data_IF_955982830444
#
_entry.id   IF_955982830444
#
_cell.length_a   1.000
_cell.length_b   1.000
_cell.length_c   1.000
_cell.angle_alpha   90.00
_cell.angle_beta   90.00
_cell.angle_gamma   90.00
#
_symmetry.space_group_name_H-M   'P 1'
#
loop_
_entity.id
_entity.type
_entity.pdbx_description
1 polymer ?
#
# COMPACT_ATOMS: atom_id res chain seq x y z
N UNK A 1 1.29 -6.85 13.37
CA UNK A 1 0.87 -6.71 14.65
C UNK A 1 -0.60 -7.56 14.79
N UNK A 2 -0.96 -7.80 15.70
CA UNK A 2 -2.14 -9.01 16.32
C UNK A 2 -2.73 -8.30 17.56
N UNK A 3 -4.29 -7.81 17.19
CA UNK A 3 -4.76 -7.98 18.37
C UNK A 3 -5.51 -8.36 19.16
N UNK A 4 -4.86 -9.02 20.10
CA UNK A 4 -5.49 -10.37 21.19
C UNK A 4 -5.05 -11.38 20.84
N UNK A 5 -3.94 -11.12 19.98
CA UNK A 5 -3.53 -13.03 19.71
C UNK A 5 -4.65 -12.83 18.43
N UNK A 6 -5.09 -12.65 17.63
CA UNK A 6 -6.18 -12.72 17.05
C UNK A 6 -5.53 -12.48 15.29
N UNK A 7 -5.86 -13.53 14.54
CA UNK A 7 -5.37 -13.87 12.97
C UNK A 7 -5.67 -12.60 12.80
N UNK A 8 -4.95 -11.94 11.17
CA UNK A 8 -5.21 -10.66 10.65
C UNK A 8 -6.35 -10.98 9.76
N UNK A 9 -7.08 -12.12 9.34
CA UNK A 9 -8.18 -12.07 9.03
C UNK A 9 -9.36 -11.88 9.65
N UNK A 10 -9.11 -11.31 10.83
CA UNK A 10 -10.56 -10.56 12.00
C UNK A 10 -10.51 -9.29 12.37
N UNK A 11 -9.60 -8.51 11.43
CA UNK A 11 -9.77 -6.88 11.08
C UNK A 11 -9.68 -6.83 9.88
N UNK A 12 -11.50 -6.00 9.69
CA UNK A 12 -11.59 -5.42 8.77
C UNK A 12 -11.06 -4.48 8.00
N UNK A 13 -10.67 -4.07 7.01
CA UNK A 13 -10.48 -2.83 5.97
C UNK A 13 -11.10 -2.24 4.83
N UNK A 14 -11.32 -0.89 4.94
CA UNK A 14 -12.17 -0.08 4.11
C UNK A 14 -11.61 1.07 3.38
N UNK A 15 -11.83 1.00 2.76
CA UNK A 15 -11.80 2.25 1.69
C UNK A 15 -12.67 3.52 1.36
N UNK A 16 -12.68 4.54 1.99
CA UNK A 16 -14.12 5.00 1.83
C UNK A 16 -15.47 4.24 2.00
N UNK A 17 -15.42 3.97 3.32
CA UNK A 17 -16.51 2.29 3.55
C UNK A 17 -17.06 1.34 2.97
N UNK A 18 -15.90 0.95 1.91
CA UNK A 18 -15.81 -0.14 0.64
C UNK A 18 -14.93 -1.21 1.39
N UNK A 19 -15.79 -2.63 1.54
CA UNK A 19 -14.57 -3.69 2.25
C UNK A 19 -13.74 -4.20 1.31
N UNK A 20 -12.23 -4.43 1.80
CA UNK A 20 -11.45 -4.16 1.15
C UNK A 20 -10.24 -5.87 1.03
N UNK A 21 -11.01 -6.08 2.02
CA UNK A 21 -10.60 -7.67 2.73
C UNK A 21 -10.76 -8.56 1.33
N UNK A 22 -9.69 -9.13 1.59
CA UNK A 22 -10.03 -10.63 0.28
C UNK A 22 -11.04 -11.76 0.38
N UNK A 23 -11.65 -11.82 -0.68
CA UNK A 23 -12.60 -13.07 0.33
C UNK A 23 -12.39 -14.16 0.43
N UNK A 24 -11.25 -14.67 -0.19
CA UNK A 24 -10.81 -16.33 0.31
C UNK A 24 -10.12 -16.13 1.11
N UNK A 25 -9.38 -15.11 1.53
CA UNK A 25 -8.37 -15.15 2.91
C UNK A 25 -8.53 -14.62 3.98
N UNK A 26 -9.40 -13.71 3.95
CA UNK A 26 -10.17 -12.76 4.89
C UNK A 26 -9.35 -11.53 4.97
N UNK A 27 -8.00 -11.85 4.22
CA UNK A 27 -7.11 -10.53 4.96
C UNK A 27 -6.99 -9.47 3.88
N UNK A 28 -6.70 -8.27 4.11
CA UNK A 28 -5.76 -6.93 3.68
C UNK A 28 -4.81 -7.12 3.15
N UNK A 29 -4.63 -7.14 1.46
CA UNK A 29 -3.40 -7.26 0.56
C UNK A 29 -2.88 -5.78 0.96
N UNK A 30 -2.15 -5.66 1.53
CA UNK A 30 -1.22 -4.58 2.12
C UNK A 30 -0.32 -3.81 0.50
N UNK A 31 0.09 -5.00 -0.31
CA UNK A 31 0.97 -4.44 -1.74
C UNK A 31 -0.35 -3.82 -2.43
N UNK A 32 -1.82 -4.07 -2.17
CA UNK A 32 -2.80 -2.74 -2.99
C UNK A 32 -2.60 -1.53 -2.88
N UNK A 33 -1.84 -0.67 -1.63
CA UNK A 33 -1.52 0.57 -1.13
C UNK A 33 -0.14 0.85 -0.64
N UNK A 34 1.08 0.08 -1.44
CA UNK A 34 2.00 0.07 -1.21
C UNK A 34 2.82 1.37 -1.88
N UNK A 35 3.25 1.98 -1.31
CA UNK A 35 3.93 3.68 -1.80
C UNK A 35 2.86 4.39 -1.22
N UNK A 36 1.62 3.90 -1.24
CA UNK A 36 0.40 5.26 -1.04
C UNK A 36 0.82 5.78 0.68
N UNK A 37 1.96 6.54 0.42
CA UNK A 37 2.21 6.85 2.27
C UNK A 37 0.96 8.17 2.50
N UNK A 38 0.46 9.37 1.75
CA UNK A 38 -0.17 9.88 2.26
C UNK A 38 -1.69 9.65 2.38
N UNK A 39 -2.03 8.79 1.26
CA UNK A 39 -3.48 8.13 1.38
C UNK A 39 -3.88 7.16 2.64
N UNK A 40 -2.74 6.71 3.04
CA UNK A 40 -2.72 5.73 3.98
C UNK A 40 -2.66 6.43 5.73
N UNK A 41 -2.61 7.64 5.30
CA UNK A 41 -2.50 8.76 6.85
C UNK A 41 -3.26 9.01 7.26
N UNK A 42 -4.95 9.64 6.48
CA UNK A 42 -6.21 8.95 6.44
C UNK A 42 -6.80 8.08 7.43
N UNK A 43 -7.14 7.45 8.00
CA UNK A 43 -7.08 6.32 8.74
C UNK A 43 -8.01 6.63 10.08
N UNK A 44 -9.34 6.12 9.84
CA UNK A 44 -10.54 6.16 11.14
C UNK A 44 -10.28 4.31 11.45
N UNK A 45 -10.37 4.39 13.00
CA UNK A 45 -9.86 3.31 13.49
C UNK A 45 -10.99 3.17 14.80
N UNK A 46 -11.31 1.83 14.49
CA UNK A 46 -12.72 1.50 15.58
C UNK A 46 -11.76 -0.13 16.19
N UNK A 47 -11.85 0.12 17.94
CA UNK A 47 -11.46 -0.95 18.44
C UNK A 47 -12.74 -2.14 18.28
N UNK A 48 -12.26 -3.33 18.70
CA UNK A 48 -13.16 -4.47 18.88
C UNK A 48 -14.14 -4.50 19.36
N UNK A 49 -15.68 -4.07 18.62
CA UNK A 49 -16.87 -3.88 19.58
C UNK A 49 -17.35 -2.59 19.64
N UNK A 50 -16.07 -1.57 18.97
CA UNK A 50 -17.10 -0.49 19.82
C UNK A 50 -17.30 0.02 18.46
N UNK A 51 -18.44 0.78 18.43
CA UNK A 51 -19.30 1.19 17.83
C UNK A 51 -18.86 2.51 16.86
N UNK A 52 -18.97 2.20 15.40
CA UNK A 52 -18.68 3.09 14.42
C UNK A 52 -19.42 3.11 13.35
N UNK A 53 -19.19 4.44 12.42
CA UNK A 53 -20.23 4.33 11.36
C UNK A 53 -19.88 3.58 9.82
N UNK A 54 -18.79 2.98 9.85
CA UNK A 54 -17.90 2.69 8.72
C UNK A 54 -17.66 0.94 8.43
N UNK A 55 -18.10 0.23 9.63
CA UNK A 55 -18.06 -1.45 9.69
C UNK A 55 -19.37 -2.21 10.76
N UNK A 56 -19.38 -3.15 10.04
CA UNK A 56 -20.33 -4.29 11.13
C UNK A 56 -19.53 -4.57 12.32
N UNK A 57 -18.72 -4.53 12.58
CA UNK A 57 -17.44 -5.13 13.50
C UNK A 57 -16.48 -6.24 13.06
N UNK A 58 -15.23 -5.79 13.39
CA UNK A 58 -14.40 -6.50 13.50
C UNK A 58 -14.08 -7.10 14.54
N UNK A 59 -13.81 -8.35 14.59
CA UNK A 59 -13.45 -9.53 15.91
C UNK A 59 -12.15 -8.51 16.28
N UNK A 60 -10.77 -8.16 15.65
CA UNK A 60 -9.44 -7.78 15.70
C UNK A 60 -9.53 -6.63 15.14
N UNK A 61 -10.83 -5.21 15.32
CA UNK A 61 -10.82 -3.93 15.18
C UNK A 61 -10.98 -3.89 13.43
N UNK A 62 -11.38 -2.44 13.27
CA UNK A 62 -11.47 -2.64 11.66
C UNK A 62 -11.29 -1.03 11.12
N UNK A 63 -10.42 -0.55 10.19
CA UNK A 63 -9.76 0.40 9.59
C UNK A 63 -10.46 0.83 8.42
N UNK A 64 -10.82 2.12 8.60
CA UNK A 64 -11.29 2.91 7.30
C UNK A 64 -10.17 3.79 6.75
N UNK A 65 -9.66 3.80 5.25
CA UNK A 65 -8.59 4.64 4.78
C UNK A 65 -9.45 5.87 4.05
N UNK A 66 -9.27 7.27 4.51
CA UNK A 66 -10.12 7.65 3.68
C UNK A 66 -9.06 8.33 2.54
N UNK A 67 -10.19 7.63 1.12
CA UNK A 67 -9.15 7.79 -0.42
C UNK A 67 -9.82 9.14 -0.86
N UNK A 68 -10.81 10.01 -0.19
CA UNK A 68 -10.93 11.19 -1.43
C UNK A 68 -10.16 12.39 -1.43
N UNK A 69 -10.10 13.02 -2.61
CA UNK A 69 -9.25 13.98 -2.72
C UNK A 69 -9.14 15.15 -2.11
N UNK A 70 -10.56 15.63 -1.14
CA UNK A 70 -10.49 16.68 -0.02
C UNK A 70 -10.09 16.36 0.88
N UNK A 71 -9.61 15.05 1.43
CA UNK A 71 -9.06 14.57 2.87
C UNK A 71 -7.82 14.41 2.81
N UNK A 72 -7.55 14.75 1.36
CA UNK A 72 -5.63 14.92 0.99
C UNK A 72 -5.37 16.81 1.66
N UNK A 73 -4.13 16.49 2.28
CA UNK A 73 -3.26 17.36 2.57
C UNK A 73 -3.02 18.52 1.26
N UNK A 74 -3.29 19.90 1.52
CA UNK A 74 -3.35 20.86 0.42
C UNK A 74 -1.61 20.69 0.04
N UNK A 75 -1.27 21.38 -1.65
CA UNK A 75 -0.03 21.82 -1.95
C UNK A 75 1.16 20.21 -1.91
N UNK A 76 1.96 20.57 -2.55
CA UNK A 76 3.13 20.08 -3.46
C UNK A 76 3.79 19.41 -1.95
N UNK A 77 4.52 18.03 -1.95
CA UNK A 77 5.43 17.30 -1.56
C UNK A 77 6.37 16.69 -2.04
N UNK A 78 7.45 16.82 -2.00
CA UNK A 78 8.65 15.95 -2.48
C UNK A 78 9.07 15.02 -1.50
N UNK A 79 9.45 13.84 -1.40
CA UNK A 79 10.23 12.97 -0.15
C UNK A 79 11.17 12.18 -0.87
N UNK A 80 12.08 12.26 -0.82
CA UNK A 80 13.71 11.18 -0.92
C UNK A 80 14.23 10.56 0.24
N UNK A 81 13.68 9.27 0.13
CA UNK A 81 14.09 8.47 1.48
C UNK A 81 14.98 7.05 0.81
N UNK A 82 16.38 6.62 2.12
CA UNK A 82 17.16 5.51 1.72
C UNK A 82 16.19 4.86 2.62
N UNK A 83 16.77 3.08 2.50
CA UNK A 83 16.32 1.70 3.30
C UNK A 83 17.61 1.14 2.77
N UNK A 84 17.48 0.55 3.89
CA UNK A 84 18.69 -0.96 3.76
C UNK A 84 18.18 -2.54 3.33
N UNK A 85 17.10 -1.92 3.38
CA UNK A 85 16.17 -3.46 3.03
C UNK A 85 15.31 -3.96 2.39
N UNK A 86 14.41 -3.47 1.46
CA UNK A 86 13.58 -4.36 0.48
C UNK A 86 14.09 -3.09 -0.43
N UNK A 87 13.96 -2.05 -0.77
CA UNK A 87 14.54 -1.27 -1.67
C UNK A 87 15.60 -0.12 -1.41
N UNK A 88 16.27 0.62 -2.36
CA UNK A 88 17.98 1.44 -1.53
C UNK A 88 17.10 3.09 -1.65
N UNK A 89 16.17 3.08 -2.31
CA UNK A 89 15.94 4.37 -2.80
C UNK A 89 14.38 4.34 -3.17
N UNK A 90 13.72 5.39 -2.34
CA UNK A 90 12.23 6.17 -2.84
C UNK A 90 12.37 7.26 -2.88
N UNK A 91 11.87 7.92 -3.98
CA UNK A 91 11.29 8.65 -4.24
C UNK A 91 9.85 9.33 -4.66
N UNK A 92 9.03 10.01 -3.76
CA UNK A 92 7.75 10.73 -4.01
C UNK A 92 7.45 11.70 -3.86
N UNK A 93 6.39 12.17 -4.56
CA UNK A 93 5.76 13.05 -5.40
C UNK A 93 4.26 12.94 -4.54
N UNK A 94 3.47 14.31 -4.33
CA UNK A 94 2.20 14.03 -3.48
C UNK A 94 1.61 15.28 -3.73
N UNK A 95 0.76 15.71 -4.27
CA UNK A 95 -0.32 17.07 -4.66
C UNK A 95 -1.50 16.95 -4.19
N UNK A 96 -2.33 17.64 -3.51
CA UNK A 96 -3.40 18.25 -2.82
C UNK A 96 -3.75 19.61 -3.58
N UNK A 97 -4.88 19.73 -4.02
CA UNK A 97 -5.34 21.07 -4.36
C UNK A 97 -6.25 21.49 -3.61
N UNK A 98 -6.77 20.89 -2.40
CA UNK A 98 -7.90 21.30 -1.28
C UNK A 98 -9.09 21.32 -2.19
N UNK A 99 -10.23 22.30 -1.58
CA UNK A 99 -11.36 22.52 -2.24
C UNK A 99 -11.40 23.43 -2.98
N UNK A 100 -11.81 23.90 -4.14
CA UNK A 100 -11.87 24.99 -4.54
C UNK A 100 -12.70 26.02 -4.46
N UNK A 101 -13.44 26.94 -4.68
CA UNK A 101 -13.96 27.70 -4.28
C UNK A 101 -15.67 27.13 -5.20
N UNK A 102 -15.64 26.23 -6.06
CA UNK A 102 -16.23 25.56 -6.93
C UNK A 102 -16.48 24.58 -6.35
N UNK A 103 -16.16 24.17 -5.09
CA UNK A 103 -15.98 22.33 -4.34
C UNK A 103 -15.06 21.34 -5.44
N UNK A 104 -14.45 21.51 -5.72
CA UNK A 104 -13.44 20.69 -6.95
C UNK A 104 -12.06 20.89 -5.68
N UNK A 105 -12.16 19.24 -5.43
CA UNK A 105 -10.36 18.88 -4.78
C UNK A 105 -10.06 17.76 -5.91
N UNK A 106 -8.92 17.64 -6.03
CA UNK A 106 -7.83 16.90 -7.03
C UNK A 106 -6.98 16.47 -6.05
N UNK A 107 -6.03 15.39 -6.06
CA UNK A 107 -5.34 14.62 -5.20
C UNK A 107 -4.07 13.62 -6.41
N UNK A 108 -3.23 13.69 -6.41
CA UNK A 108 -2.66 12.61 -6.52
C UNK A 108 -1.14 12.53 -6.31
N UNK A 109 -0.42 11.05 -5.87
CA UNK A 109 0.43 10.63 -5.72
C UNK A 109 1.63 9.65 -6.53
N UNK A 110 2.75 9.58 -6.32
CA UNK A 110 3.55 8.79 -7.44
C UNK A 110 4.90 8.48 -6.68
N UNK A 111 4.76 7.64 -6.06
CA UNK A 111 6.16 6.98 -5.39
C UNK A 111 6.34 5.82 -6.74
N UNK A 112 8.11 5.70 -6.56
CA UNK A 112 8.98 5.05 -7.33
C UNK A 112 9.91 4.82 -6.16
N UNK A 113 10.10 3.52 -6.08
CA UNK A 113 11.09 2.26 -5.14
C UNK A 113 11.92 1.01 -6.13
N UNK A 114 12.91 1.85 -5.62
CA UNK A 114 14.21 1.00 -6.32
C UNK A 114 15.38 0.51 -5.14
N UNK A 115 15.77 -0.92 -6.19
CA UNK A 115 17.07 -1.43 -5.55
C UNK A 115 17.16 -2.56 -6.47
N UNK A 116 18.68 -2.43 -7.12
CA UNK A 116 19.10 -3.02 -7.85
C UNK A 116 19.98 -4.55 -7.45
N UNK A 117 20.05 -4.08 -5.78
CA UNK A 117 20.56 -4.97 -4.80
C UNK A 117 19.79 -4.88 -3.28
N UNK A 118 18.91 -5.58 -3.14
CA UNK A 118 18.52 -5.71 -1.03
C UNK A 118 19.61 -6.16 -0.72
N UNK A 119 18.86 -6.16 0.54
CA UNK A 119 19.79 -6.34 1.71
C UNK A 119 20.53 -7.87 1.31
N UNK A 120 19.49 -8.92 0.88
CA UNK A 120 19.92 -10.22 0.57
C UNK A 120 20.40 -10.15 -0.63
N UNK A 121 21.92 -11.04 -1.16
CA UNK A 121 22.48 -11.19 -2.33
C UNK A 121 21.30 -11.39 -3.34
N UNK A 122 21.51 -11.82 -4.07
CA UNK A 122 20.28 -11.75 -5.71
C UNK A 122 18.70 -11.01 -5.63
N UNK A 123 18.72 -10.24 -4.42
CA UNK A 123 17.43 -9.73 -4.55
C UNK A 123 17.66 -8.55 -5.02
N UNK A 124 16.21 -7.86 -5.67
CA UNK A 124 15.97 -6.90 -6.23
C UNK A 124 14.56 -6.35 -6.12
N UNK A 125 14.52 -4.93 -6.38
CA UNK A 125 13.07 -4.42 -6.13
C UNK A 125 13.00 -2.91 -6.75
N UNK A 126 11.48 -3.28 -7.40
CA UNK A 126 10.84 -2.33 -8.43
C UNK A 126 10.21 -2.17 -8.32
N UNK A 127 9.43 -0.97 -8.03
CA UNK A 127 8.10 -0.73 -7.73
C UNK A 127 7.32 0.93 -8.00
N UNK A 128 6.58 1.20 -8.83
CA UNK A 128 6.05 2.04 -9.11
C UNK A 128 4.63 2.34 -8.29
N UNK A 129 3.95 3.53 -7.79
CA UNK A 129 2.53 3.38 -7.18
C UNK A 129 2.22 4.72 -7.21
N UNK A 130 1.18 4.69 -7.80
CA UNK A 130 0.09 6.20 -8.67
C UNK A 130 -0.83 5.73 -7.96
N UNK A 131 -1.51 7.04 -7.81
CA UNK A 131 -2.58 7.51 -7.28
C UNK A 131 -3.33 8.76 -7.80
N UNK A 132 -4.73 8.53 -7.93
CA UNK A 132 -4.96 9.94 -8.66
C UNK A 132 -6.85 10.13 -8.08
N UNK A 133 -7.16 10.91 -7.76
CA UNK A 133 -8.06 11.20 -7.36
C UNK A 133 -8.74 12.79 -7.48
N UNK A 134 -10.47 12.26 -7.37
CA UNK A 134 -11.10 13.82 -7.68
C UNK A 134 -12.11 13.59 -7.12
N UNK A 135 -12.81 15.04 -6.38
CA UNK A 135 -14.01 14.98 -5.72
C UNK A 135 -14.45 16.21 -6.33
N UNK A 136 -16.03 16.06 -5.86
CA UNK A 136 -16.83 17.65 -6.06
C UNK A 136 -18.05 17.34 -4.87
N UNK A 137 -17.77 18.52 -4.19
CA UNK A 137 -18.73 18.58 -3.17
C UNK A 137 -19.58 20.07 -3.74
N UNK A 138 -21.20 19.37 -3.46
CA UNK A 138 -22.34 20.62 -3.78
C UNK A 138 -22.63 21.12 -2.36
N UNK A 139 -23.21 22.52 -2.61
CA UNK A 139 -24.14 23.35 -1.31
C UNK A 139 -24.87 22.38 -0.66
N UNK A 140 -25.65 21.57 -0.81
CA UNK A 140 -26.87 20.41 -1.11
C UNK A 140 -26.68 19.38 -0.19
N UNK A 141 -25.41 19.47 0.57
CA UNK A 141 -24.84 18.10 1.14
C UNK A 141 -24.49 17.04 0.23
N UNK A 142 -24.60 17.18 -1.16
CA UNK A 142 -24.15 16.07 -1.72
C UNK A 142 -22.43 16.10 -2.16
N UNK A 143 -21.87 15.06 -2.17
CA UNK A 143 -20.43 14.99 -2.80
C UNK A 143 -20.13 13.75 -3.08
N UNK A 144 -19.27 13.50 -4.35
CA UNK A 144 -19.33 12.97 -5.63
C UNK A 144 -17.76 12.58 -5.25
N UNK A 145 -16.80 11.60 -5.16
CA UNK A 145 -15.56 10.92 -5.28
C UNK A 145 -14.74 10.15 -6.51
N UNK A 146 -14.14 9.79 -6.87
CA UNK A 146 -13.30 9.18 -7.40
C UNK A 146 -12.51 9.16 -7.67
N UNK A 147 -11.74 7.89 -6.95
CA UNK A 147 -10.31 7.39 -6.90
C UNK A 147 -10.28 6.74 -7.66
N UNK A 148 -8.32 6.14 -7.75
CA UNK A 148 -7.93 4.99 -8.71
C UNK A 148 -6.67 5.03 -8.29
N UNK A 149 -5.94 3.90 -8.03
CA UNK A 149 -4.59 3.39 -7.69
C UNK A 149 -4.18 2.32 -8.17
N UNK A 150 -2.82 2.05 -7.93
CA UNK A 150 -2.20 0.91 -8.48
C UNK A 150 -0.95 1.00 -8.09
N UNK A 151 -0.14 -0.14 -8.12
CA UNK A 151 1.54 -0.28 -7.36
C UNK A 151 1.56 -1.56 -7.76
N UNK A 152 2.12 -1.87 -9.35
CA UNK A 152 3.22 -2.55 -10.44
C UNK A 152 4.42 -2.49 -9.34
N UNK A 153 4.89 -4.20 -8.93
CA UNK A 153 6.00 -4.16 -8.44
C UNK A 153 6.90 -5.36 -8.97
N UNK A 154 7.69 -5.29 -9.46
CA UNK A 154 8.52 -6.25 -10.26
C UNK A 154 9.78 -7.18 -8.96
N UNK A 155 10.03 -7.82 -8.16
CA UNK A 155 10.70 -8.16 -7.00
C UNK A 155 11.42 -9.59 -7.13
N UNK A 156 12.86 -10.02 -6.99
CA UNK A 156 13.26 -11.15 -6.52
C UNK A 156 12.90 -11.66 -4.94
N UNK A 157 12.74 -12.74 -4.99
CA UNK A 157 12.50 -13.58 -3.71
C UNK A 157 13.66 -13.96 -3.31
N UNK A 158 13.61 -14.09 -2.10
CA UNK A 158 14.96 -15.00 -1.11
C UNK A 158 14.15 -16.43 -0.44
N UNK A 159 15.30 -17.29 -0.28
CA UNK A 159 14.60 -18.32 0.20
C UNK A 159 15.14 -18.26 1.51
N UNK A 160 14.52 -19.71 2.60
CA UNK A 160 15.12 -20.22 3.11
C UNK A 160 16.28 -21.17 3.13
N UNK A 161 17.30 -21.32 3.72
CA UNK A 161 18.04 -22.24 3.91
C UNK A 161 18.14 -23.44 4.76
N UNK A 162 18.45 -24.58 4.69
CA UNK A 162 18.65 -24.98 5.85
C UNK A 162 20.20 -24.45 7.06
N UNK A 163 19.77 -24.99 8.02
CA UNK A 163 20.57 -24.55 8.79
C UNK A 163 22.25 -25.10 8.40
N UNK A 164 22.28 -26.35 8.10
CA UNK A 164 23.77 -26.86 7.76
C UNK A 164 24.35 -26.05 5.99
N UNK A 165 23.43 -25.24 5.56
CA UNK A 165 23.75 -24.44 4.14
C UNK A 165 24.27 -23.23 4.86
N UNK A 166 23.49 -22.87 5.53
CA UNK A 166 24.04 -21.32 6.27
C UNK A 166 25.80 -21.54 6.79
N UNK A 167 25.87 -22.56 7.31
CA UNK A 167 26.67 -22.99 8.32
C UNK A 167 27.98 -23.60 7.07
N UNK A 168 27.74 -24.01 5.90
CA UNK A 168 29.05 -24.31 5.04
C UNK A 168 29.61 -22.98 4.02
N UNK A 169 27.80 -21.97 3.33
CA UNK A 169 28.90 -20.71 2.71
C UNK A 169 29.19 -20.19 3.59
N UNK A 170 29.10 -19.86 5.41
CA UNK A 170 29.96 -19.14 6.30
C UNK A 170 28.88 -17.89 6.04
N UNK A 171 27.68 -17.30 5.43
CA UNK A 171 26.66 -16.52 5.64
C UNK A 171 24.98 -17.05 5.96
N UNK A 172 24.34 -15.90 6.98
CA UNK A 172 22.88 -16.25 7.46
C UNK A 172 22.40 -15.20 5.75
N UNK A 173 22.72 -14.73 5.06
CA UNK A 173 21.85 -14.05 4.26
C UNK A 173 22.23 -14.84 2.65
N UNK A 174 22.54 -15.87 2.85
CA UNK A 174 22.79 -16.52 1.87
C UNK A 174 20.92 -16.90 1.24
N UNK A 175 21.18 -16.64 -0.31
CA UNK A 175 20.07 -16.81 -0.88
C UNK A 175 20.28 -18.14 -1.81
N UNK A 176 19.54 -19.29 -2.00
CA UNK A 176 19.44 -20.33 -2.98
C UNK A 176 18.53 -19.51 -3.77
N UNK A 177 17.88 -18.47 -4.03
CA UNK A 177 17.50 -18.25 -5.95
C UNK A 177 18.21 -17.60 -6.86
N UNK A 178 19.28 -17.10 -6.39
CA UNK A 178 19.97 -16.77 -7.16
C UNK A 178 21.44 -17.55 -8.11
N UNK A 179 21.88 -16.57 -9.21
CA UNK A 179 23.28 -17.42 -9.67
C UNK A 179 23.47 -17.01 -10.79
N UNK A 180 24.81 -17.54 -11.30
CA UNK A 180 24.80 -16.41 -12.36
C UNK A 180 24.73 -17.25 -13.81
N UNK A 181 23.78 -16.89 -14.87
CA UNK A 181 23.54 -17.51 -16.52
C UNK A 181 23.73 -16.22 -17.36
N UNK A 182 24.96 -16.92 -18.35
CA UNK A 182 25.52 -16.36 -18.95
C UNK A 182 26.53 -14.95 -18.84
N UNK A 183 27.45 -15.03 -17.17
CA UNK A 183 27.64 -13.76 -16.75
C UNK A 183 27.25 -12.80 -15.88
N UNK A 184 25.36 -13.20 -16.59
CA UNK A 184 24.26 -11.94 -15.48
C UNK A 184 23.71 -12.97 -14.29
N UNK A 185 23.85 -11.80 -13.47
CA UNK A 185 23.23 -12.33 -12.01
C UNK A 185 21.47 -12.49 -12.18
N UNK A 186 21.31 -13.61 -11.44
CA UNK A 186 19.97 -13.93 -12.38
C UNK A 186 19.20 -14.72 -11.02
N UNK A 187 17.77 -14.72 -10.43
CA UNK A 187 16.86 -14.71 -9.79
C UNK A 187 16.25 -15.64 -10.10
N UNK A 188 15.73 -17.40 -10.09
CA UNK A 188 15.25 -17.83 -10.41
C UNK A 188 13.33 -17.72 -9.96
N UNK A 189 13.07 -16.84 -8.41
CA UNK A 189 11.90 -16.61 -8.73
C UNK A 189 11.49 -15.18 -8.31
N UNK A 190 11.32 -14.36 -9.59
CA UNK A 190 10.95 -13.12 -9.58
C UNK A 190 9.41 -13.06 -8.98
N UNK A 191 8.81 -12.24 -8.21
CA UNK A 191 7.57 -11.94 -8.12
C UNK A 191 7.01 -10.60 -9.29
N UNK A 192 6.23 -10.84 -10.13
CA UNK A 192 5.64 -9.24 -10.54
C UNK A 192 4.19 -9.49 -10.07
N UNK A 193 3.78 -8.22 -9.23
CA UNK A 193 2.18 -7.87 -8.98
C UNK A 193 2.02 -6.59 -9.60
N UNK A 194 0.48 -6.63 -9.86
CA UNK A 194 -0.07 -5.40 -10.61
C UNK A 194 -1.56 -5.89 -9.96
N UNK A 195 -1.95 -4.97 -8.95
CA UNK A 195 -3.93 -5.31 -8.96
C UNK A 195 -3.95 -3.27 -9.11
N UNK A 196 -4.67 -3.27 -10.15
CA UNK A 196 -5.46 -1.66 -10.27
C UNK A 196 -6.39 -1.51 -9.42
N UNK A 197 -6.73 -0.65 -8.73
CA UNK A 197 -7.78 -0.53 -7.75
C UNK A 197 -8.55 0.93 -8.59
N UNK A 198 -10.14 1.15 -8.34
CA UNK A 198 -10.65 2.08 -8.42
C UNK A 198 -12.05 2.29 -7.74
N UNK A 199 -12.10 3.31 -6.90
CA UNK A 199 -13.47 3.63 -6.14
C UNK A 199 -14.29 4.47 -6.09
N UNK A 200 -15.64 4.57 -6.83
CA UNK A 200 -16.54 5.65 -7.15
C UNK A 200 -17.26 5.74 -5.29
N UNK A 201 -17.54 6.95 -5.17
CA UNK A 201 -18.23 7.24 -3.76
C UNK A 201 -18.77 8.17 -4.07
N UNK A 202 -20.57 8.24 -3.26
CA UNK A 202 -21.43 9.02 -3.46
C UNK A 202 -21.72 9.35 -1.99
N UNK A 203 -21.42 10.47 -0.76
CA UNK A 203 -21.63 11.06 0.08
C UNK A 203 -22.73 11.94 -0.32
N UNK A 204 -23.32 11.88 1.02
CA UNK A 204 -25.17 12.52 1.09
C UNK A 204 -25.53 12.69 2.36
N UNK A 205 -25.09 14.19 2.72
CA UNK A 205 -25.39 14.40 4.05
C UNK A 205 -27.08 15.29 4.56
N UNK A 206 -27.55 14.17 5.20
CA UNK A 206 -29.40 14.34 5.12
C UNK A 206 -29.63 15.72 6.27
#
# INVERSE_FOLDING_TARGET
FRYRALSPKYNDVYINGAPMNDMESGQFRYSLVGGLNQQTRNVDFALPFENNNFSLTGMAGSNNYDFRAGSMAGGNRITLSGANRNYTLRGMYTYGSGFNSKGWAFATNITYRWANRGYVEGTFYNAFSYFFGVQKKWNNGHSLSFSTWGNPTERASQGASTDEVYWLVNDYQYNPYWGYQNGHRRNSRVVNDFAPAAIFTWDWNI
#
